data_IF_299404185845
#
_entry.id   IF_299404185845
#
_cell.length_a   1.000
_cell.length_b   1.000
_cell.length_c   1.000
_cell.angle_alpha   90.00
_cell.angle_beta   90.00
_cell.angle_gamma   90.00
#
_symmetry.space_group_name_H-M   'P 1'
#
loop_
_entity.id
_entity.type
_entity.pdbx_description
1 polymer ?
#
# COMPACT_ATOMS: atom_id res chain seq x y z
N UNK A 1 2.48 -10.64 12.86
CA UNK A 1 2.94 -9.95 11.99
C UNK A 1 2.57 -10.28 10.59
N UNK A 2 2.31 -9.31 9.65
CA UNK A 2 1.79 -9.78 8.13
C UNK A 2 2.01 -8.29 6.96
N UNK A 3 2.53 -8.78 5.68
CA UNK A 3 2.86 -7.80 4.97
C UNK A 3 1.49 -7.22 4.60
N UNK A 4 1.35 -6.11 4.15
CA UNK A 4 0.28 -5.23 3.81
C UNK A 4 0.19 -4.55 2.97
N UNK A 5 -0.64 -3.62 1.81
CA UNK A 5 -0.67 -3.24 0.66
C UNK A 5 -1.01 -1.61 0.76
N UNK A 6 -0.18 -0.90 0.63
CA UNK A 6 -0.17 0.75 0.59
C UNK A 6 0.01 0.84 -0.74
N UNK A 7 -0.73 2.29 -1.10
CA UNK A 7 -0.23 2.91 -2.27
C UNK A 7 0.72 4.17 -1.75
N UNK A 8 1.91 3.93 -2.55
CA UNK A 8 3.60 5.34 -2.31
C UNK A 8 2.65 6.23 -2.91
N UNK A 9 2.55 7.30 -2.55
CA UNK A 9 2.24 8.80 -2.73
C UNK A 9 3.76 10.16 -2.94
N UNK A 10 4.15 10.07 -1.75
CA UNK A 10 5.54 10.44 -2.29
C UNK A 10 7.03 9.70 -1.31
N UNK A 11 7.66 9.51 -2.06
CA UNK A 11 9.28 9.20 -1.63
C UNK A 11 9.91 10.59 -1.36
N UNK A 12 10.92 10.93 -0.10
CA UNK A 12 11.44 12.01 0.42
C UNK A 12 12.52 11.82 1.15
N UNK A 13 13.14 12.86 1.49
CA UNK A 13 14.13 12.70 2.52
C UNK A 13 13.88 13.91 3.36
N UNK A 14 14.36 13.88 4.69
CA UNK A 14 14.26 14.99 5.76
C UNK A 14 15.21 16.13 5.37
N UNK A 15 15.49 17.58 5.37
CA UNK A 15 16.37 17.90 5.55
C UNK A 15 16.78 18.13 6.69
N UNK A 16 18.12 18.20 7.17
CA UNK A 16 19.18 18.25 8.49
C UNK A 16 18.33 18.65 9.94
N UNK A 17 18.28 20.12 9.06
CA UNK A 17 17.32 20.96 10.56
C UNK A 17 15.48 19.83 10.92
N UNK A 18 14.95 19.21 10.17
CA UNK A 18 13.91 18.68 10.68
C UNK A 18 14.25 16.62 10.88
N UNK A 19 15.37 16.39 10.35
CA UNK A 19 15.45 15.41 10.76
C UNK A 19 16.66 15.43 12.22
N UNK A 20 17.23 16.32 13.01
CA UNK A 20 17.77 16.96 14.18
C UNK A 20 16.73 17.06 14.86
N UNK A 21 15.50 17.39 15.08
CA UNK A 21 14.28 18.04 15.59
C UNK A 21 13.63 16.63 16.09
N UNK A 22 13.29 15.64 14.56
CA UNK A 22 12.57 14.65 15.19
C UNK A 22 13.36 13.46 15.55
N UNK A 23 14.58 13.28 15.22
CA UNK A 23 15.15 12.31 15.86
C UNK A 23 16.45 13.12 16.48
N UNK A 24 16.27 13.35 17.52
CA UNK A 24 17.41 14.21 19.08
C UNK A 24 18.46 12.93 18.96
N UNK A 25 19.75 13.57 19.21
CA UNK A 25 20.77 12.52 19.67
C UNK A 25 20.35 11.15 20.42
N UNK A 26 20.24 10.41 19.84
CA UNK A 26 19.63 8.99 20.92
C UNK A 26 20.86 7.92 19.94
N UNK A 27 20.60 6.75 20.15
CA UNK A 27 20.92 5.26 19.83
C UNK A 27 20.12 4.96 18.30
N UNK A 28 18.97 5.49 17.73
CA UNK A 28 18.53 5.51 16.79
C UNK A 28 19.00 6.09 15.48
N UNK A 29 19.94 5.59 14.75
CA UNK A 29 19.74 6.67 13.05
C UNK A 29 18.57 6.66 12.06
N UNK A 30 18.22 8.21 12.11
CA UNK A 30 17.26 8.39 11.16
C UNK A 30 16.95 7.90 9.85
N UNK A 31 15.76 7.47 9.57
CA UNK A 31 15.71 6.81 8.31
C UNK A 31 16.22 7.69 7.09
N UNK A 32 17.00 7.48 6.18
CA UNK A 32 17.59 8.09 5.13
C UNK A 32 16.85 8.21 3.59
N UNK A 33 15.61 7.50 3.74
CA UNK A 33 14.92 7.99 2.81
C UNK A 33 13.24 7.30 3.42
N UNK A 34 12.01 8.28 3.45
CA UNK A 34 10.76 8.16 3.82
C UNK A 34 10.12 7.94 3.23
N UNK A 35 8.84 7.24 3.23
CA UNK A 35 7.34 7.26 2.61
C UNK A 35 6.60 7.54 2.94
N UNK A 36 5.78 8.83 2.40
CA UNK A 36 3.92 8.76 2.32
C UNK A 36 3.30 7.57 1.96
N UNK A 37 2.38 6.94 2.29
CA UNK A 37 1.51 5.68 1.97
C UNK A 37 0.23 5.80 2.44
N UNK A 38 -0.77 5.56 1.75
CA UNK A 38 -1.73 5.12 1.60
C UNK A 38 -2.55 3.91 2.37
N UNK A 39 -2.60 3.13 3.51
CA UNK A 39 -3.07 1.82 3.31
C UNK A 39 -4.25 1.20 2.74
N UNK A 40 -4.21 0.25 2.30
CA UNK A 40 -5.38 -0.68 1.83
C UNK A 40 -6.07 -1.65 3.25
N UNK A 41 -6.86 -2.30 3.21
CA UNK A 41 -7.53 -3.12 4.33
C UNK A 41 -6.39 -4.31 4.79
N UNK A 42 -6.10 -4.76 5.54
CA UNK A 42 -5.20 -5.95 5.83
C UNK A 42 -5.77 -7.42 5.00
N UNK A 43 -5.30 -8.02 4.46
CA UNK A 43 -5.37 -9.18 3.81
C UNK A 43 -6.82 -10.06 5.51
N UNK A 44 -7.65 -10.73 4.71
CA UNK A 44 -8.90 -11.59 5.06
C UNK A 44 -8.25 -13.07 4.32
N UNK A 45 -9.56 -13.84 4.43
CA UNK A 45 -9.23 -14.65 3.90
C UNK A 45 -9.80 -14.56 2.33
N UNK A 46 -8.84 -15.45 1.93
CA UNK A 46 -8.84 -15.45 0.07
C UNK A 46 -10.16 -15.78 -0.16
N UNK A 47 -10.90 -14.84 -1.18
CA UNK A 47 -12.06 -15.66 -2.04
C UNK A 47 -11.62 -16.75 -2.67
N UNK A 48 -13.03 -17.45 -2.59
CA UNK A 48 -13.55 -18.77 -2.46
C UNK A 48 -13.07 -19.12 -3.56
N UNK A 49 -13.48 -18.96 -4.82
CA UNK A 49 -13.36 -19.27 -5.99
C UNK A 49 -12.37 -19.16 -6.62
N UNK A 50 -11.17 -17.87 -6.91
CA UNK A 50 -10.53 -17.72 -7.36
C UNK A 50 -8.95 -17.28 -6.33
N UNK A 51 -8.93 -17.67 -4.68
CA UNK A 51 -8.12 -17.30 -4.19
C UNK A 51 -7.34 -16.10 -4.24
N UNK A 52 -7.35 -14.75 -4.25
CA UNK A 52 -7.03 -13.69 -4.67
C UNK A 52 -7.53 -12.93 -3.25
N UNK A 53 -7.12 -12.53 -2.78
CA UNK A 53 -6.84 -11.52 -1.45
C UNK A 53 -7.63 -10.54 -1.94
N UNK A 54 -9.03 -9.89 -1.84
CA UNK A 54 -9.51 -8.48 -1.86
C UNK A 54 -9.42 -7.81 -0.76
N UNK A 55 -9.01 -6.43 -1.34
CA UNK A 55 -8.60 -5.15 -0.39
C UNK A 55 -9.39 -4.36 -0.72
N UNK A 56 -9.60 -3.31 -0.01
CA UNK A 56 -10.52 -1.82 -0.06
C UNK A 56 -9.44 -1.05 0.29
N UNK A 57 -9.51 0.50 -0.32
CA UNK A 57 -9.01 1.84 0.69
C UNK A 57 -9.14 1.67 2.44
N UNK A 58 -8.30 1.80 2.93
CA UNK A 58 -8.43 1.65 4.60
C UNK A 58 -8.80 3.57 4.92
N UNK A 59 -10.37 3.62 5.66
CA UNK A 59 -10.96 4.69 6.05
C UNK A 59 -10.83 4.68 7.56
N UNK A 60 -10.16 5.69 8.03
CA UNK A 60 -11.06 6.32 9.41
C UNK A 60 -11.15 7.60 9.18
N UNK A 61 -12.18 7.66 10.43
CA UNK A 61 -13.10 9.30 10.40
C UNK A 61 -12.78 10.13 9.12
N UNK A 62 -13.59 9.23 8.34
CA UNK A 62 -13.60 9.90 6.42
C UNK A 62 -12.97 9.70 5.96
N UNK A 63 -11.67 10.24 6.35
CA UNK A 63 -10.20 10.29 5.63
C UNK A 63 -9.33 8.93 5.34
N UNK A 64 -8.50 8.75 4.47
CA UNK A 64 -7.81 7.60 3.83
C UNK A 64 -6.28 7.51 5.34
N UNK A 65 -6.21 6.39 5.80
CA UNK A 65 -5.54 6.02 6.73
C UNK A 65 -4.46 5.65 5.76
N UNK A 66 -2.86 7.18 6.44
CA UNK A 66 -2.18 6.83 5.80
C UNK A 66 -0.67 6.99 7.01
N UNK A 67 0.40 6.95 6.79
CA UNK A 67 1.89 6.79 7.58
C UNK A 67 2.65 7.24 6.60
N UNK A 68 3.83 7.39 7.43
CA UNK A 68 5.29 7.64 6.83
C UNK A 68 5.88 6.68 7.24
N UNK A 69 6.89 5.81 6.63
CA UNK A 69 7.20 4.81 7.06
C UNK A 69 8.98 4.90 6.17
N UNK A 70 9.73 4.25 6.81
CA UNK A 70 11.08 3.94 6.28
C UNK A 70 11.10 3.39 4.82
N UNK A 71 11.48 3.80 3.90
CA UNK A 71 11.62 2.81 2.52
C UNK A 71 11.82 2.01 2.80
N UNK A 72 13.23 1.20 3.40
CA UNK A 72 13.13 0.18 3.35
C UNK A 72 12.02 -1.11 4.09
N UNK A 73 11.51 -0.55 4.55
CA UNK A 73 9.62 -0.85 5.10
C UNK A 73 9.45 -1.76 3.72
N UNK A 74 9.62 -1.12 2.52
CA UNK A 74 8.02 -1.37 1.47
C UNK A 74 9.31 -2.41 0.67
N UNK A 75 8.68 -3.67 0.97
CA UNK A 75 8.83 -4.83 -0.03
C UNK A 75 9.17 -5.22 -1.01
N UNK A 76 7.82 -4.88 -2.23
CA UNK A 76 8.15 -5.26 -3.60
C UNK A 76 6.80 -4.18 -3.96
N UNK A 77 6.21 -4.11 -5.04
CA UNK A 77 5.26 -3.65 -5.92
C UNK A 77 4.54 -5.11 -6.01
N UNK A 78 2.91 -4.60 -5.83
CA UNK A 78 1.75 -5.68 -6.17
C UNK A 78 1.05 -5.27 -7.43
N UNK A 79 1.07 -6.64 -8.25
CA UNK A 79 -0.18 -6.21 -9.09
C UNK A 79 -2.20 -6.41 -8.43
N UNK A 80 -2.45 -5.15 -8.55
CA UNK A 80 -3.90 -5.21 -8.53
C UNK A 80 -4.95 -5.14 -9.56
N UNK A 81 -5.91 -5.89 -9.27
CA UNK A 81 -7.14 -6.24 -10.37
C UNK A 81 -8.08 -5.72 -9.82
N UNK A 82 -8.22 -4.11 -10.91
CA UNK A 82 -9.34 -3.63 -10.11
C UNK A 82 -10.84 -4.92 -10.09
N UNK A 83 -11.98 -4.40 -9.08
CA UNK A 83 -13.02 -5.33 -9.13
C UNK A 83 -14.28 -4.59 -9.73
N UNK A 84 -13.95 -4.81 -11.45
CA UNK A 84 -14.20 -4.22 -11.92
C UNK A 84 -16.57 -4.24 -11.97
N UNK A 85 -16.81 -5.29 -11.29
CA UNK A 85 -18.57 -5.61 -11.17
C UNK A 85 -18.87 -6.13 -12.79
N UNK A 86 -20.31 -5.79 -12.90
CA UNK A 86 -20.82 -6.19 -13.98
C UNK A 86 -20.61 -5.19 -15.36
N UNK A 87 -20.50 -3.91 -14.99
CA UNK A 87 -20.42 -2.79 -16.07
C UNK A 87 -19.27 -1.82 -15.57
N UNK A 88 -18.14 -1.74 -16.34
CA UNK A 88 -17.16 -1.07 -15.95
C UNK A 88 -17.19 0.65 -16.35
N UNK A 89 -16.73 1.06 -15.02
CA UNK A 89 -16.83 2.36 -15.16
C UNK A 89 -16.09 3.41 -16.28
N UNK A 90 -16.24 4.01 -17.06
CA UNK A 90 -15.88 4.81 -18.01
C UNK A 90 -14.70 5.74 -17.91
N UNK A 91 -15.06 6.00 -16.80
CA UNK A 91 -13.97 7.28 -15.99
C UNK A 91 -12.70 6.40 -15.46
N UNK A 92 -12.38 4.97 -15.29
CA UNK A 92 -11.12 4.55 -15.00
C UNK A 92 -10.38 4.23 -15.71
N UNK A 93 -9.45 5.36 -15.69
CA UNK A 93 -8.09 4.83 -16.73
C UNK A 93 -6.88 4.68 -15.66
N UNK A 94 -5.80 3.90 -16.04
CA UNK A 94 -4.36 3.60 -15.47
C UNK A 94 -4.32 4.40 -14.92
N UNK A 95 -4.34 6.13 -15.13
CA UNK A 95 -4.02 7.04 -13.73
C UNK A 95 -5.62 7.65 -12.71
N UNK A 96 -6.53 6.67 -13.00
CA UNK A 96 -7.71 7.10 -11.76
C UNK A 96 -8.24 6.36 -11.36
N UNK A 97 -7.96 4.79 -11.67
CA UNK A 97 -8.47 3.40 -11.38
C UNK A 97 -8.10 3.02 -9.82
N UNK A 98 -6.82 3.42 -8.91
CA UNK A 98 -6.38 3.70 -7.96
C UNK A 98 -6.93 4.96 -6.72
N UNK A 99 -7.87 5.87 -7.53
CA UNK A 99 -8.41 6.62 -6.46
C UNK A 99 -10.01 6.10 -6.39
N UNK A 100 -10.31 5.61 -7.99
CA UNK A 100 -11.90 5.80 -7.86
C UNK A 100 -12.27 4.11 -7.55
N UNK A 101 -11.65 3.22 -7.78
CA UNK A 101 -12.52 2.27 -7.58
C UNK A 101 -12.01 1.41 -6.16
N UNK A 102 -13.19 1.21 -5.92
CA UNK A 102 -13.73 1.13 -4.29
C UNK A 102 -12.86 -0.95 -3.62
N UNK A 103 -12.77 -1.31 -4.55
CA UNK A 103 -11.81 -2.72 -4.01
C UNK A 103 -10.91 -3.14 -5.37
N UNK A 104 -10.32 -4.21 -4.73
CA UNK A 104 -9.16 -4.31 -5.51
C UNK A 104 -8.68 -5.76 -5.89
N UNK A 105 -8.60 -6.82 -6.09
CA UNK A 105 -7.75 -8.50 -6.01
C UNK A 105 -6.80 -8.22 -6.16
N UNK A 106 -6.02 -8.63 -5.07
CA UNK A 106 -4.06 -8.94 -4.91
C UNK A 106 -3.46 -10.15 -5.65
N UNK A 107 -3.39 -9.73 -6.50
CA UNK A 107 -2.68 -10.85 -8.02
C UNK A 107 -1.40 -11.56 -7.03
N UNK A 108 -1.42 -12.29 -5.90
CA UNK A 108 -0.55 -13.66 -5.68
C UNK A 108 0.26 -14.33 -6.24
N UNK A 109 0.22 -14.29 -7.71
CA UNK A 109 0.57 -15.43 -8.38
C UNK A 109 1.32 -14.46 -9.78
N UNK A 110 1.90 -12.89 -9.32
CA UNK A 110 2.19 -12.56 -10.49
C UNK A 110 3.94 -13.13 -10.46
N UNK A 111 4.52 -13.94 -9.24
CA UNK A 111 5.54 -14.28 -9.97
C UNK A 111 5.51 -15.47 -8.81
N UNK A 112 6.84 -16.17 -8.62
CA UNK A 112 7.17 -17.13 -7.19
C UNK A 112 7.25 -16.57 -5.72
N UNK A 113 7.69 -15.77 -5.82
CA UNK A 113 8.02 -14.48 -4.53
C UNK A 113 6.91 -14.25 -4.15
N UNK A 114 5.56 -13.47 -4.88
CA UNK A 114 4.35 -13.31 -4.44
C UNK A 114 3.49 -14.24 -4.09
N UNK A 115 3.41 -15.55 -4.53
CA UNK A 115 2.79 -16.55 -4.39
C UNK A 115 3.03 -17.07 -2.71
N UNK A 116 4.62 -16.84 -2.39
CA UNK A 116 5.08 -17.44 -1.38
C UNK A 116 4.79 -16.02 0.21
N UNK A 117 4.55 -14.85 -0.22
CA UNK A 117 5.42 -13.68 0.19
C UNK A 117 3.49 -13.01 0.68
N UNK A 118 2.37 -13.48 -0.30
CA UNK A 118 1.34 -12.70 -0.13
C UNK A 118 0.20 -13.76 0.05
N UNK A 119 -0.06 -14.03 1.27
CA UNK A 119 -1.02 -15.01 1.92
C UNK A 119 -1.44 -13.90 3.14
#
# INVERSE_FOLDING_TARGET
>A
KGYRVAQVRVVFTLTSQATNLLFPAGPLKPPAHLAYVEWFTPFQQPEFHHGLYKICRLMRHGERLASIIDVSDIRRSVHLFPNFGAVVPREWTSSTVLELCPSFFVNSFSDRHAYLTIV
#
